data_IF_858054107987
#
_entry.id   IF_858054107987
#
_cell.length_a   1.000
_cell.length_b   1.000
_cell.length_c   1.000
_cell.angle_alpha   90.00
_cell.angle_beta   90.00
_cell.angle_gamma   90.00
#
_symmetry.space_group_name_H-M   'P 1'
#
loop_
_entity.id
_entity.type
_entity.pdbx_description
1 polymer ?
#
# COMPACT_ATOMS: atom_id res chain seq x y z
N UNK A 1 -29.60 -21.10 39.99
CA UNK A 1 -29.73 -20.43 38.56
C UNK A 1 -28.26 -19.56 38.57
N UNK A 2 -27.46 -20.00 37.33
CA UNK A 2 -26.52 -19.17 37.05
C UNK A 2 -26.43 -17.48 36.73
N UNK A 3 -26.02 -16.56 37.10
CA UNK A 3 -26.16 -15.61 36.59
C UNK A 3 -25.81 -15.25 35.38
N UNK A 4 -26.36 -14.96 34.40
CA UNK A 4 -25.97 -14.67 32.87
C UNK A 4 -25.09 -14.10 33.25
N UNK A 5 -23.85 -13.75 32.16
CA UNK A 5 -22.69 -13.14 31.78
C UNK A 5 -23.51 -11.65 31.41
N UNK A 6 -23.20 -10.33 32.15
CA UNK A 6 -23.79 -9.18 31.79
C UNK A 6 -22.77 -9.26 30.20
N UNK A 7 -23.52 -7.78 29.19
CA UNK A 7 -23.00 -7.72 28.03
C UNK A 7 -21.48 -7.51 28.75
N UNK A 8 -20.71 -7.63 27.82
CA UNK A 8 -19.53 -7.64 26.93
C UNK A 8 -19.26 -5.86 27.33
N UNK A 9 -18.36 -5.03 28.19
CA UNK A 9 -17.76 -3.87 27.76
C UNK A 9 -17.09 -3.21 26.31
N UNK A 10 -17.20 -3.94 25.65
CA UNK A 10 -16.69 -3.78 24.05
C UNK A 10 -18.04 -3.77 23.60
N UNK A 11 -19.27 -4.19 23.59
CA UNK A 11 -20.24 -3.98 22.78
C UNK A 11 -20.70 -3.01 22.74
N UNK A 12 -20.60 -2.03 24.06
CA UNK A 12 -21.38 -1.05 23.97
C UNK A 12 -20.32 0.38 23.13
N UNK A 13 -18.66 -0.25 22.82
CA UNK A 13 -18.26 0.76 22.18
C UNK A 13 -18.00 -0.20 20.78
N UNK A 14 -18.59 -1.00 20.20
CA UNK A 14 -18.84 -1.29 18.99
C UNK A 14 -20.27 -0.84 18.01
N UNK A 15 -20.93 -0.39 18.81
CA UNK A 15 -22.61 -0.03 18.40
C UNK A 15 -23.62 -0.89 17.50
N UNK A 16 -24.19 -1.49 18.78
CA UNK A 16 -25.28 -3.15 18.01
C UNK A 16 -26.13 -2.36 17.08
N UNK A 17 -25.21 -2.98 15.48
CA UNK A 17 -26.18 -2.74 14.44
C UNK A 17 -26.43 -4.36 14.36
N UNK A 18 -27.62 -4.70 14.80
CA UNK A 18 -28.41 -5.74 14.66
C UNK A 18 -29.08 -5.90 13.18
N UNK A 19 -28.52 -6.54 12.10
CA UNK A 19 -29.00 -6.69 10.57
C UNK A 19 -30.31 -8.30 11.58
N UNK A 20 -31.24 -7.87 11.20
CA UNK A 20 -32.45 -8.95 11.30
C UNK A 20 -32.16 -9.92 9.99
N UNK A 21 -32.33 -10.88 10.08
CA UNK A 21 -31.75 -12.28 9.25
C UNK A 21 -33.41 -12.50 8.32
N UNK A 22 -33.73 -11.80 7.74
CA UNK A 22 -34.90 -12.16 6.83
C UNK A 22 -34.83 -13.66 6.41
N UNK A 23 -35.30 -14.73 6.93
CA UNK A 23 -35.68 -16.25 6.49
C UNK A 23 -36.38 -16.56 5.27
N UNK A 24 -35.56 -17.31 4.99
CA UNK A 24 -35.83 -17.43 3.39
C UNK A 24 -37.60 -18.60 2.73
N UNK A 25 -37.63 -19.11 3.98
CA UNK A 25 -38.57 -19.88 3.82
C UNK A 25 -40.40 -20.08 3.73
N UNK A 26 -40.68 -18.42 3.62
CA UNK A 26 -42.11 -18.26 4.02
C UNK A 26 -42.46 -17.99 2.09
N UNK A 27 -42.63 -19.17 1.30
CA UNK A 27 -43.15 -19.20 -0.30
C UNK A 27 -44.19 -20.28 0.16
N UNK A 28 -45.66 -20.14 0.80
CA UNK A 28 -46.66 -20.78 0.57
C UNK A 28 -47.98 -20.13 0.34
N UNK A 29 -48.41 -20.87 -0.46
CA UNK A 29 -49.73 -19.77 -0.78
C UNK A 29 -50.78 -19.82 -0.11
N UNK A 30 -51.67 -18.84 -0.20
CA UNK A 30 -53.04 -19.04 -0.42
C UNK A 30 -53.80 -17.94 -1.09
N UNK A 31 -54.79 -18.69 -1.74
CA UNK A 31 -55.80 -18.17 -2.93
C UNK A 31 -57.10 -17.80 -2.21
N UNK A 32 -57.43 -16.80 -1.77
CA UNK A 32 -58.56 -16.57 -1.39
C UNK A 32 -59.33 -14.90 -1.57
N UNK A 33 -60.55 -15.02 -1.99
CA UNK A 33 -61.11 -13.76 -2.46
C UNK A 33 -61.62 -12.89 -1.49
N UNK A 34 -61.75 -11.71 -1.77
CA UNK A 34 -63.40 -10.99 -1.40
C UNK A 34 -62.39 -9.55 -0.61
N UNK A 35 -62.81 -8.50 -0.77
CA UNK A 35 -63.64 -7.22 0.06
C UNK A 35 -62.71 -5.95 0.52
N UNK A 36 -63.07 -4.95 -0.78
CA UNK A 36 -63.05 -3.60 0.27
C UNK A 36 -62.11 -2.51 0.16
N UNK A 37 -62.17 -1.54 -0.93
CA UNK A 37 -60.86 -0.48 -0.70
C UNK A 37 -61.44 0.29 0.76
N UNK A 38 -61.08 1.23 1.37
CA UNK A 38 -60.94 2.66 0.87
C UNK A 38 -59.96 3.31 0.50
N UNK A 39 -60.26 4.73 -0.06
CA UNK A 39 -58.96 5.59 -0.39
C UNK A 39 -58.46 6.36 0.84
N UNK A 40 -57.70 7.04 0.64
CA UNK A 40 -56.91 8.29 0.51
C UNK A 40 -56.22 8.35 2.10
N UNK A 41 -54.66 8.64 1.77
CA UNK A 41 -54.09 9.16 3.34
C UNK A 41 -52.63 10.14 2.29
N UNK A 42 -52.14 10.84 1.62
CA UNK A 42 -51.00 11.46 1.35
C UNK A 42 -50.27 11.73 2.47
N UNK A 43 -48.99 11.34 2.19
CA UNK A 43 -47.97 12.20 2.86
C UNK A 43 -46.69 11.07 3.00
N UNK A 44 -45.43 11.50 2.28
CA UNK A 44 -44.83 12.87 1.46
C UNK A 44 -43.14 12.35 1.17
N UNK A 45 -42.60 12.99 -0.10
CA UNK A 45 -40.96 12.15 -0.47
C UNK A 45 -40.53 13.09 0.54
N UNK A 46 -39.23 12.12 0.71
CA UNK A 46 -37.48 12.67 1.21
C UNK A 46 -37.00 11.26 0.67
N UNK A 47 -36.86 11.14 -0.93
CA UNK A 47 -35.25 11.02 -1.05
C UNK A 47 -34.44 12.03 -1.33
N UNK A 48 -33.56 12.16 -0.39
CA UNK A 48 -32.48 12.54 -1.21
C UNK A 48 -30.75 12.00 -0.65
N UNK A 49 -30.71 10.87 -1.66
CA UNK A 49 -29.18 10.45 -1.99
C UNK A 49 -28.36 11.90 -2.56
N UNK A 50 -27.73 11.91 -2.18
CA UNK A 50 -26.05 12.80 -2.35
C UNK A 50 -25.35 11.99 -3.61
N UNK A 51 -25.30 12.40 -4.78
CA UNK A 51 -24.54 12.03 -5.74
C UNK A 51 -23.53 12.56 -5.53
N UNK A 52 -22.40 11.86 -5.43
CA UNK A 52 -20.79 12.68 -5.97
C UNK A 52 -20.68 12.32 -7.37
N UNK A 53 -20.03 13.00 -7.94
CA UNK A 53 -19.19 13.21 -9.22
C UNK A 53 -18.00 12.19 -9.46
N UNK A 54 -18.25 11.13 -9.98
CA UNK A 54 -16.92 10.27 -10.40
C UNK A 54 -17.20 10.46 -11.95
N UNK A 55 -16.98 10.65 -12.77
CA UNK A 55 -16.96 10.25 -14.06
C UNK A 55 -15.69 9.53 -14.32
N UNK A 56 -15.80 8.19 -14.43
CA UNK A 56 -14.37 7.67 -15.38
C UNK A 56 -14.72 8.14 -16.83
N UNK A 57 -13.71 7.64 -17.84
CA UNK A 57 -13.30 8.08 -19.17
C UNK A 57 -13.96 7.00 -19.94
N UNK A 58 -15.18 7.06 -20.42
CA UNK A 58 -15.28 5.78 -21.22
C UNK A 58 -14.66 4.80 -22.12
N UNK A 59 -14.54 3.26 -22.23
CA UNK A 59 -13.96 2.77 -23.21
C UNK A 59 -15.47 2.36 -24.37
N UNK A 60 -15.11 2.88 -25.60
CA UNK A 60 -16.03 2.57 -26.62
C UNK A 60 -16.30 1.20 -27.25
N UNK A 61 -17.22 0.88 -26.67
CA UNK A 61 -18.25 -0.52 -26.86
C UNK A 61 -18.13 -0.94 -28.29
N UNK A 62 -17.05 -1.73 -29.37
CA UNK A 62 -16.99 -2.19 -30.74
C UNK A 62 -17.48 -3.27 -30.56
N UNK A 63 -18.85 -3.53 -31.59
CA UNK A 63 -19.47 -4.55 -31.81
C UNK A 63 -18.71 -5.63 -32.31
N UNK A 64 -18.86 -6.85 -31.90
CA UNK A 64 -18.15 -7.89 -32.15
C UNK A 64 -19.44 -8.89 -32.55
N UNK A 65 -20.21 -9.09 -33.95
CA UNK A 65 -21.23 -10.25 -34.62
C UNK A 65 -19.90 -11.15 -34.69
N UNK A 66 -19.55 -12.13 -34.58
CA UNK A 66 -19.39 -13.29 -35.06
C UNK A 66 -20.51 -14.42 -35.65
N UNK A 67 -20.17 -14.92 -37.37
CA UNK A 67 -20.26 -15.79 -37.42
C UNK A 67 -19.90 -16.35 -39.05
N UNK A 68 -19.25 -17.57 -38.89
CA UNK A 68 -19.22 -18.76 -39.89
C UNK A 68 -17.74 -18.97 -41.07
N UNK A 69 -17.31 -19.72 -40.93
CA UNK A 69 -16.18 -19.99 -42.33
C UNK A 69 -15.84 -21.10 -42.92
N UNK A 70 -15.20 -21.61 -43.95
CA UNK A 70 -13.82 -21.14 -44.31
C UNK A 70 -13.54 -21.58 -45.89
N UNK A 71 -13.19 -20.88 -46.76
CA UNK A 71 -12.61 -20.73 -48.14
C UNK A 71 -11.15 -21.26 -48.48
N UNK A 72 -10.92 -22.27 -48.64
CA UNK A 72 -9.41 -22.99 -49.22
C UNK A 72 -9.20 -22.29 -50.21
N UNK A 73 -8.05 -22.14 -50.69
CA UNK A 73 -7.19 -22.00 -51.82
C UNK A 73 -6.01 -21.00 -51.82
N UNK A 74 -4.99 -21.91 -52.11
CA UNK A 74 -3.91 -21.67 -52.94
C UNK A 74 -2.41 -20.92 -52.48
N UNK A 75 -1.40 -22.26 -51.92
CA UNK A 75 -0.15 -22.02 -52.66
C UNK A 75 0.47 -21.29 -53.10
N UNK A 76 1.97 -20.72 -52.57
CA UNK A 76 3.57 -20.33 -53.16
C UNK A 76 3.53 -19.50 -54.45
N UNK A 77 5.25 -19.60 -54.30
CA UNK A 77 6.44 -19.70 -53.95
C UNK A 77 7.12 -18.45 -53.91
N UNK A 78 8.27 -18.07 -53.86
CA UNK A 78 9.87 -17.55 -54.10
C UNK A 78 10.46 -16.62 -52.80
N UNK A 79 11.36 -16.78 -53.32
CA UNK A 79 12.23 -15.23 -52.92
C UNK A 79 13.44 -15.58 -52.38
N UNK A 80 14.69 -16.45 -52.58
CA UNK A 80 15.79 -16.29 -52.34
C UNK A 80 16.77 -15.76 -52.68
N UNK A 81 18.06 -14.75 -51.54
CA UNK A 81 19.00 -14.02 -52.05
C UNK A 81 19.98 -14.44 -51.17
N UNK A 82 21.00 -15.17 -51.39
CA UNK A 82 22.57 -14.99 -50.29
C UNK A 82 23.02 -13.77 -50.85
N UNK A 83 24.40 -13.31 -49.72
CA UNK A 83 24.95 -12.69 -50.15
C UNK A 83 25.91 -12.63 -48.85
N UNK A 84 26.94 -13.36 -48.40
CA UNK A 84 28.24 -13.41 -47.74
C UNK A 84 29.18 -14.12 -48.86
N UNK A 85 30.82 -13.82 -48.83
CA UNK A 85 31.44 -13.01 -47.71
C UNK A 85 32.87 -12.25 -48.46
N UNK A 86 33.30 -11.43 -46.87
CA UNK A 86 35.05 -10.48 -47.34
C UNK A 86 35.45 -10.91 -46.32
N UNK A 87 36.57 -11.87 -46.28
CA UNK A 87 37.69 -11.54 -45.51
C UNK A 87 38.70 -10.59 -45.35
N UNK A 88 38.97 -10.52 -44.54
CA UNK A 88 40.08 -9.74 -44.13
C UNK A 88 41.09 -9.81 -42.86
N UNK A 89 42.20 -10.46 -42.49
CA UNK A 89 43.06 -10.52 -41.54
C UNK A 89 43.73 -9.24 -41.13
N UNK A 90 43.91 -8.70 -39.80
CA UNK A 90 45.28 -8.08 -39.15
C UNK A 90 45.17 -8.04 -38.19
N UNK A 91 46.17 -8.70 -37.29
CA UNK A 91 47.31 -8.56 -36.03
C UNK A 91 48.47 -8.75 -36.74
N UNK A 92 49.62 -8.65 -36.26
CA UNK A 92 49.83 -8.07 -34.69
C UNK A 92 50.77 -6.88 -34.60
N UNK A 93 51.06 -7.00 -33.27
CA UNK A 93 51.85 -6.13 -32.93
C UNK A 93 52.42 -5.93 -30.86
N UNK A 94 52.54 -6.68 -30.92
CA UNK A 94 53.61 -6.85 -28.96
C UNK A 94 54.19 -5.10 -28.69
N UNK A 95 54.35 -5.04 -27.74
CA UNK A 95 55.54 -4.78 -27.46
C UNK A 95 55.38 -5.19 -25.88
N UNK A 96 57.20 -6.01 -26.10
CA UNK A 96 57.70 -6.36 -24.31
C UNK A 96 57.50 -5.71 -23.40
N UNK A 97 57.52 -6.07 -21.96
CA UNK A 97 59.19 -6.04 -21.15
C UNK A 97 58.06 -5.35 -20.18
N UNK A 98 58.37 -5.28 -18.43
CA UNK A 98 59.00 -4.37 -17.71
C UNK A 98 58.16 -4.88 -16.25
N UNK A 99 59.20 -5.73 -15.40
CA UNK A 99 59.12 -5.69 -14.09
C UNK A 99 57.91 -6.03 -13.09
N UNK A 100 58.24 -7.06 -12.22
CA UNK A 100 58.11 -7.27 -11.30
C UNK A 100 58.52 -6.45 -9.88
N UNK A 101 57.91 -6.05 -8.95
CA UNK A 101 58.57 -6.21 -7.24
C UNK A 101 57.46 -6.93 -6.64
N UNK A 102 58.52 -8.22 -5.66
CA UNK A 102 57.78 -7.80 -3.98
C UNK A 102 56.80 -8.17 -3.51
N UNK A 103 56.70 -9.53 -3.08
CA UNK A 103 55.63 -9.77 -1.90
C UNK A 103 56.31 -9.04 -0.62
N UNK A 104 55.01 -9.02 -0.06
CA UNK A 104 55.15 -8.75 1.93
C UNK A 104 54.35 -7.11 1.93
N UNK A 105 52.90 -7.43 2.65
CA UNK A 105 52.19 -6.53 3.55
C UNK A 105 51.12 -7.42 3.64
N UNK A 106 51.05 -7.43 4.69
CA UNK A 106 49.44 -8.02 5.50
C UNK A 106 48.74 -6.73 5.53
N UNK A 107 47.69 -6.52 5.44
CA UNK A 107 46.36 -5.84 5.52
C UNK A 107 46.23 -5.76 6.99
N UNK A 108 46.54 -4.92 7.66
CA UNK A 108 45.70 -4.18 9.02
C UNK A 108 44.55 -4.77 9.23
N UNK A 109 43.82 -4.71 9.29
CA UNK A 109 41.94 -4.70 10.27
C UNK A 109 42.20 -3.30 10.50
N UNK A 110 41.51 -2.33 9.65
CA UNK A 110 40.70 -1.10 9.75
C UNK A 110 40.23 -0.98 10.57
N UNK A 111 39.35 -0.20 11.54
CA UNK A 111 38.29 -0.67 12.49
C UNK A 111 37.08 0.33 11.23
N UNK A 112 36.17 -0.25 10.73
CA UNK A 112 35.14 -0.23 10.12
C UNK A 112 33.98 0.52 11.36
N UNK A 113 34.50 2.33 11.21
CA UNK A 113 33.40 3.36 12.29
C UNK A 113 32.12 2.54 11.32
N UNK A 114 31.30 2.71 12.51
CA UNK A 114 29.43 2.31 11.94
C UNK A 114 28.96 3.81 11.60
N UNK A 115 28.70 4.31 10.16
CA UNK A 115 28.38 5.54 9.77
C UNK A 115 27.43 5.61 10.16
N UNK A 116 27.42 6.43 11.16
CA UNK A 116 26.01 7.44 11.95
C UNK A 116 25.36 7.93 10.78
N UNK A 117 24.12 7.19 10.12
CA UNK A 117 22.71 7.83 9.72
C UNK A 117 22.79 8.72 10.21
N UNK A 118 23.21 10.59 9.56
CA UNK A 118 22.12 11.21 9.94
C UNK A 118 20.69 11.02 9.86
N UNK A 119 19.68 10.58 10.88
CA UNK A 119 18.45 10.45 10.75
C UNK A 119 17.75 11.50 10.01
N UNK A 120 16.55 11.52 9.47
CA UNK A 120 15.78 12.09 8.68
C UNK A 120 15.39 13.19 10.24
N UNK A 121 15.39 13.99 10.45
CA UNK A 121 14.91 15.19 11.00
C UNK A 121 13.81 14.52 12.32
N UNK A 122 14.26 14.07 13.77
CA UNK A 122 13.22 13.69 14.42
C UNK A 122 11.98 14.58 14.22
N UNK A 123 10.81 14.74 14.07
CA UNK A 123 9.79 15.69 14.45
C UNK A 123 10.24 17.18 14.85
N UNK A 124 10.49 17.96 13.73
CA UNK A 124 10.87 19.26 14.04
C UNK A 124 9.50 19.69 12.99
N UNK A 125 8.03 19.72 14.00
CA UNK A 125 6.80 20.37 13.11
C UNK A 125 7.15 21.76 11.94
N UNK A 126 8.15 22.97 12.59
CA UNK A 126 8.45 23.73 12.02
C UNK A 126 8.86 23.53 10.55
N UNK A 127 9.98 22.34 9.72
CA UNK A 127 9.89 22.54 8.57
C UNK A 127 8.54 22.29 7.71
N UNK A 128 7.48 22.23 8.35
CA UNK A 128 6.41 22.93 7.42
C UNK A 128 6.19 24.45 7.17
N UNK A 129 7.05 25.40 7.97
CA UNK A 129 6.57 26.80 7.82
C UNK A 129 7.69 27.33 7.05
N UNK A 130 8.57 27.03 6.19
CA UNK A 130 9.74 27.39 5.15
C UNK A 130 8.86 27.05 3.68
N UNK A 131 7.18 27.48 3.11
CA UNK A 131 7.06 27.51 2.23
C UNK A 131 6.87 28.59 1.53
N UNK A 132 8.38 29.33 0.86
CA UNK A 132 8.26 30.70 -0.04
C UNK A 132 8.31 29.70 -1.40
N UNK A 133 7.21 29.66 -2.30
CA UNK A 133 6.86 29.31 -3.51
C UNK A 133 6.13 30.47 -4.14
N UNK A 134 6.51 30.53 -5.43
CA UNK A 134 5.72 31.35 -6.14
C UNK A 134 4.02 31.68 -6.28
N UNK A 135 3.39 32.20 -6.67
CA UNK A 135 2.19 32.57 -6.18
C UNK A 135 1.34 31.70 -7.25
N UNK A 136 1.62 31.38 -8.72
CA UNK A 136 1.27 31.28 -9.62
C UNK A 136 0.61 29.77 -10.12
N UNK A 137 1.45 29.03 -9.38
CA UNK A 137 1.37 27.51 -9.75
C UNK A 137 0.18 27.09 -8.34
N UNK A 138 -0.43 27.55 -7.46
CA UNK A 138 -1.35 27.73 -6.14
C UNK A 138 -3.15 27.62 -6.71
N UNK A 139 -3.13 28.62 -8.10
CA UNK A 139 -4.27 28.95 -8.65
C UNK A 139 -5.51 28.22 -8.72
N UNK A 140 -5.68 27.17 -8.76
CA UNK A 140 -6.80 26.61 -9.57
C UNK A 140 -8.42 26.17 -8.51
N UNK A 141 -7.95 26.22 -6.96
CA UNK A 141 -9.28 26.05 -6.30
C UNK A 141 -9.50 26.71 -4.64
N UNK A 142 -8.40 27.69 -4.82
CA UNK A 142 -8.14 28.28 -3.40
C UNK A 142 -8.76 30.13 -4.18
N UNK A 143 -9.57 30.40 -3.05
CA UNK A 143 -9.78 32.15 -2.79
C UNK A 143 -8.49 32.72 -3.25
N UNK A 144 -8.98 34.12 -4.01
CA UNK A 144 -7.62 34.81 -3.88
C UNK A 144 -6.78 35.20 -2.54
N UNK A 145 -5.81 34.54 -2.34
CA UNK A 145 -5.01 35.03 -1.21
C UNK A 145 -4.95 34.26 0.11
N UNK A 146 -6.29 33.09 0.43
CA UNK A 146 -5.99 32.19 0.55
C UNK A 146 -4.93 30.79 0.22
N UNK A 147 -4.06 30.45 0.98
CA UNK A 147 -3.35 29.32 0.47
C UNK A 147 -4.19 27.92 0.62
N UNK A 148 -4.57 27.13 -0.03
CA UNK A 148 -5.50 25.57 0.18
C UNK A 148 -4.83 25.25 0.91
N UNK A 149 -5.67 24.94 2.13
CA UNK A 149 -5.29 23.66 3.29
C UNK A 149 -4.09 24.70 4.36
N UNK A 150 -3.98 25.77 4.80
CA UNK A 150 -3.01 26.28 5.61
C UNK A 150 -3.88 27.10 6.30
N UNK A 151 -4.88 27.78 6.26
CA UNK A 151 -5.90 28.02 7.19
C UNK A 151 -6.00 27.69 8.61
N UNK A 152 -6.16 26.26 8.50
CA UNK A 152 -6.03 24.95 9.97
C UNK A 152 -5.22 25.21 10.79
N UNK A 153 -4.09 24.92 9.81
CA UNK A 153 -2.41 25.11 10.42
C UNK A 153 -2.29 26.16 11.12
N UNK A 154 -2.62 27.21 10.38
CA UNK A 154 -2.17 28.45 11.40
C UNK A 154 -2.86 29.19 12.81
N UNK A 155 -4.15 28.36 12.94
CA UNK A 155 -4.96 28.02 13.61
C UNK A 155 -4.56 27.23 14.90
N UNK A 156 -3.44 26.30 14.29
CA UNK A 156 -3.30 24.73 15.00
C UNK A 156 -1.68 24.47 14.47
N UNK A 157 -0.73 25.28 15.04
CA UNK A 157 0.82 24.82 14.22
C UNK A 157 1.24 23.62 14.73
N UNK A 158 0.44 22.68 15.91
CA UNK A 158 0.65 21.65 16.57
C UNK A 158 0.01 20.54 16.17
N UNK A 159 -0.19 20.71 15.04
CA UNK A 159 -1.13 19.54 14.34
C UNK A 159 0.08 19.03 13.32
N UNK A 160 0.63 17.49 13.69
CA UNK A 160 1.55 16.42 12.83
C UNK A 160 0.38 16.14 11.61
N UNK A 161 1.42 16.68 10.56
CA UNK A 161 0.52 16.66 9.33
C UNK A 161 1.12 15.10 8.21
N UNK A 162 2.18 15.13 8.70
CA UNK A 162 2.95 13.62 7.78
C UNK A 162 3.77 13.49 8.88
N UNK A 163 4.29 12.07 8.88
CA UNK A 163 5.36 12.12 9.44
C UNK A 163 5.75 10.82 8.83
N UNK A 164 7.50 10.48 8.80
CA UNK A 164 8.15 9.27 8.61
C UNK A 164 8.13 8.07 9.66
N UNK A 165 7.81 6.66 9.39
CA UNK A 165 7.77 5.71 10.22
C UNK A 165 8.38 4.38 9.38
N UNK A 166 8.09 3.28 10.07
CA UNK A 166 9.02 2.37 8.97
C UNK A 166 7.11 1.22 9.41
N UNK A 167 7.45 0.86 8.35
CA UNK A 167 5.91 0.15 8.34
C UNK A 167 5.36 -1.19 6.67
N UNK A 168 4.46 -1.36 7.13
CA UNK A 168 3.90 -2.76 5.85
C UNK A 168 2.46 -2.38 5.69
N UNK A 169 2.35 -1.97 4.16
CA UNK A 169 0.66 -1.77 3.90
C UNK A 169 0.81 -3.20 2.54
N UNK A 170 -0.42 -3.94 2.80
CA UNK A 170 -0.88 -5.17 2.78
C UNK A 170 -2.22 -5.42 1.97
N UNK A 171 -2.19 -5.45 0.69
CA UNK A 171 -3.61 -5.64 -0.56
C UNK A 171 -3.51 -6.90 -0.04
N UNK A 172 -5.17 -7.60 0.40
CA UNK A 172 -5.40 -8.88 0.72
C UNK A 172 -5.96 -9.85 -0.67
N UNK A 173 -6.05 -10.56 -0.06
CA UNK A 173 -6.53 -11.84 -0.38
C UNK A 173 -7.62 -12.56 0.81
N UNK A 174 -8.70 -13.34 -0.36
CA UNK A 174 -9.38 -13.78 0.71
C UNK A 174 -10.45 -13.05 1.86
N UNK A 175 -11.10 -11.71 1.72
CA UNK A 175 -11.93 -10.80 2.55
C UNK A 175 -12.24 -11.42 3.51
N UNK A 176 -12.94 -12.67 3.66
CA UNK A 176 -13.60 -13.67 4.62
C UNK A 176 -12.62 -13.86 5.94
N UNK A 177 -11.15 -14.63 5.19
CA UNK A 177 -10.41 -15.05 6.43
C UNK A 177 -10.00 -13.91 6.61
N UNK A 178 -9.33 -12.65 6.51
CA UNK A 178 -8.92 -11.41 6.93
C UNK A 178 -9.74 -10.93 7.73
N UNK A 179 -11.05 -10.63 7.65
CA UNK A 179 -12.06 -10.57 8.57
C UNK A 179 -11.79 -11.49 9.98
N UNK A 180 -11.75 -12.45 10.04
CA UNK A 180 -11.95 -13.77 10.63
C UNK A 180 -10.63 -13.99 11.72
N UNK A 181 -9.79 -14.03 10.83
CA UNK A 181 -8.64 -14.67 11.55
C UNK A 181 -7.39 -13.89 11.38
N UNK A 182 -7.05 -13.22 10.13
CA UNK A 182 -6.06 -12.18 9.88
C UNK A 182 -5.81 -11.11 10.89
N UNK A 183 -6.87 -10.54 10.64
CA UNK A 183 -6.90 -9.26 11.47
C UNK A 183 -6.48 -9.26 12.63
N UNK A 184 -7.57 -9.81 13.92
CA UNK A 184 -6.97 -10.53 14.60
C UNK A 184 -5.94 -10.70 15.21
N UNK A 185 -4.76 -12.11 13.93
CA UNK A 185 -3.80 -12.33 14.12
C UNK A 185 -2.83 -11.10 14.06
N UNK A 186 -2.85 -10.30 13.50
CA UNK A 186 -1.86 -9.05 12.78
C UNK A 186 -2.18 -8.33 13.92
N UNK A 187 -3.28 -7.56 14.56
CA UNK A 187 -3.10 -6.73 15.28
C UNK A 187 -3.34 -7.43 16.52
N UNK A 188 -2.62 -8.56 17.14
CA UNK A 188 -2.01 -9.45 18.04
C UNK A 188 -0.39 -9.07 17.64
N UNK A 189 0.01 -9.82 16.70
CA UNK A 189 1.62 -9.17 16.37
C UNK A 189 1.79 -7.86 16.62
N UNK A 190 1.02 -6.82 16.35
CA UNK A 190 1.69 -5.41 16.17
C UNK A 190 1.61 -5.29 17.63
N UNK A 191 0.60 -5.62 18.83
CA UNK A 191 0.75 -5.34 19.96
C UNK A 191 1.95 -6.00 20.48
N UNK A 192 2.49 -7.14 19.98
CA UNK A 192 3.62 -7.77 20.81
C UNK A 192 4.97 -6.60 20.16
N UNK A 193 4.81 -5.95 18.62
CA UNK A 193 5.98 -5.17 18.46
C UNK A 193 6.11 -4.20 19.16
N UNK A 194 5.01 -3.23 19.41
CA UNK A 194 5.38 -1.78 19.93
C UNK A 194 5.41 -1.70 21.21
N UNK A 195 5.84 -0.89 22.19
CA UNK A 195 6.20 -0.58 23.44
C UNK A 195 4.48 -0.84 23.95
N UNK A 196 4.32 -1.73 25.33
CA UNK A 196 3.36 -1.82 25.93
C UNK A 196 2.64 -0.44 26.16
N UNK A 197 1.33 -0.36 25.76
CA UNK A 197 0.84 0.91 26.18
C UNK A 197 0.67 1.96 24.84
N UNK A 198 1.50 1.91 24.12
CA UNK A 198 1.74 2.53 23.04
C UNK A 198 0.23 2.84 22.18
N UNK A 199 -0.36 1.75 21.84
CA UNK A 199 -1.48 1.94 20.61
C UNK A 199 -2.69 1.69 22.07
N UNK A 200 -2.92 3.23 22.17
CA UNK A 200 -4.57 3.95 23.30
C UNK A 200 -5.28 4.43 22.41
N UNK A 201 -5.48 4.40 21.05
CA UNK A 201 -6.64 5.14 20.26
C UNK A 201 -7.26 3.89 19.41
N UNK A 202 -8.72 4.65 19.32
CA UNK A 202 -9.19 3.15 18.56
C UNK A 202 -10.42 4.12 17.83
N UNK A 203 -10.55 3.65 16.83
CA UNK A 203 -11.84 3.94 15.53
C UNK A 203 -12.32 3.02 14.28
N UNK A 204 -13.49 3.11 13.92
CA UNK A 204 -14.17 2.29 13.47
C UNK A 204 -14.87 3.37 11.99
N UNK A 205 -15.29 2.73 11.12
CA UNK A 205 -16.05 3.77 9.69
C UNK A 205 -17.71 3.66 10.22
N UNK A 206 -18.03 2.93 11.66
CA UNK A 206 -19.26 3.29 12.35
C UNK A 206 -19.02 4.26 13.30
N UNK A 207 -18.37 4.87 14.09
CA UNK A 207 -17.69 5.89 14.90
C UNK A 207 -17.12 6.80 14.28
N UNK A 208 -17.44 8.03 14.44
CA UNK A 208 -17.17 9.05 13.99
C UNK A 208 -15.21 9.57 14.71
N UNK A 209 -15.53 8.98 16.14
CA UNK A 209 -15.14 9.80 17.18
C UNK A 209 -14.06 8.50 17.95
N UNK A 210 -13.00 9.19 17.99
CA UNK A 210 -12.01 8.16 18.46
C UNK A 210 -12.17 7.91 20.06
N UNK A 211 -11.65 6.51 20.37
CA UNK A 211 -11.99 6.20 22.00
C UNK A 211 -10.50 5.77 22.27
N UNK A 212 -10.39 5.97 23.37
CA UNK A 212 -9.22 5.76 24.42
C UNK A 212 -9.32 4.59 24.89
N UNK A 213 -8.62 3.34 24.67
CA UNK A 213 -9.02 2.12 24.90
C UNK A 213 -7.89 2.00 26.39
N UNK A 214 -8.89 1.07 27.57
CA UNK A 214 -8.21 0.87 28.77
C UNK A 214 -7.64 -0.26 28.43
N UNK A 215 -5.88 -0.44 29.38
CA UNK A 215 -5.33 -2.01 28.90
C UNK A 215 -6.27 -3.15 29.19
N UNK A 216 -6.92 -3.86 29.63
CA UNK A 216 -7.37 -4.60 29.35
C UNK A 216 -8.81 -5.12 28.11
N UNK A 217 -9.16 -3.69 27.50
CA UNK A 217 -10.25 -3.45 26.05
C UNK A 217 -8.70 -3.88 24.92
N UNK A 218 -7.99 -2.84 25.04
CA UNK A 218 -6.98 -3.44 24.04
C UNK A 218 -6.66 -4.73 24.06
N UNK A 219 -6.22 -5.38 25.12
CA UNK A 219 -5.95 -6.96 25.52
C UNK A 219 -6.40 -7.46 24.58
N UNK A 220 -8.12 -7.20 25.08
CA UNK A 220 -9.18 -8.39 24.25
C UNK A 220 -9.36 -7.86 23.01
N UNK A 221 -9.02 -6.52 22.57
CA UNK A 221 -9.07 -6.46 21.34
C UNK A 221 -9.11 -7.34 20.20
N UNK A 222 -8.15 -8.29 19.60
CA UNK A 222 -8.14 -9.42 19.21
C UNK A 222 -9.41 -10.11 18.82
N UNK A 223 -9.40 -10.89 19.63
CA UNK A 223 -10.93 -11.25 19.96
C UNK A 223 -12.17 -10.89 19.60
N UNK A 224 -12.01 -9.34 19.63
CA UNK A 224 -13.72 -8.87 19.61
C UNK A 224 -13.37 -8.37 18.30
N UNK A 225 -12.44 -8.15 17.37
CA UNK A 225 -12.00 -8.10 16.25
C UNK A 225 -12.66 -9.39 15.06
N UNK A 226 -12.13 -10.32 15.86
CA UNK A 226 -12.68 -11.70 15.29
C UNK A 226 -13.97 -11.61 15.03
N UNK A 227 -14.01 -13.45 15.36
CA UNK A 227 -15.50 -14.29 15.08
C UNK A 227 -16.75 -13.56 15.72
N UNK A 228 -16.85 -12.41 17.16
CA UNK A 228 -18.15 -12.43 17.34
C UNK A 228 -18.45 -11.31 16.52
N UNK A 229 -17.28 -10.32 15.39
CA UNK A 229 -17.98 -9.19 14.60
C UNK A 229 -18.21 -9.40 13.21
N UNK A 230 -18.14 -10.60 12.95
CA UNK A 230 -17.81 -11.39 11.38
C UNK A 230 -19.01 -12.32 10.68
N UNK A 231 -20.19 -12.61 11.74
CA UNK A 231 -20.90 -13.71 11.49
C UNK A 231 -22.34 -13.45 10.58
N UNK A 232 -21.92 -12.49 9.42
CA UNK A 232 -22.54 -12.24 8.17
C UNK A 232 -21.72 -12.12 6.89
N UNK A 233 -20.57 -12.22 6.96
CA UNK A 233 -19.41 -11.91 6.05
C UNK A 233 -19.00 -10.82 5.88
N UNK A 234 -18.21 -10.37 4.87
CA UNK A 234 -17.30 -9.48 4.40
C UNK A 234 -18.27 -8.03 4.74
N UNK A 235 -18.00 -7.36 5.56
CA UNK A 235 -18.37 -6.22 5.68
C UNK A 235 -17.81 -4.97 4.73
N UNK A 236 -18.35 -4.82 3.71
CA UNK A 236 -17.46 -3.97 2.66
C UNK A 236 -17.50 -2.17 3.19
N UNK A 237 -16.72 -1.88 2.93
CA UNK A 237 -15.98 -0.54 3.35
C UNK A 237 -16.04 -0.16 5.48
N UNK A 238 -16.07 -1.36 5.77
CA UNK A 238 -15.60 -1.08 6.98
C UNK A 238 -14.21 -0.99 7.18
N UNK A 239 -13.71 0.22 8.24
CA UNK A 239 -12.70 0.81 8.65
C UNK A 239 -12.55 0.40 10.01
N UNK A 240 -11.27 0.04 10.13
CA UNK A 240 -10.72 -0.10 12.07
C UNK A 240 -9.53 0.59 11.66
N UNK A 241 -9.23 1.06 13.29
CA UNK A 241 -7.98 2.33 13.18
C UNK A 241 -7.70 1.84 14.45
N UNK A 242 -6.23 1.25 15.05
CA UNK A 242 -5.58 1.44 16.37
C UNK A 242 -4.03 2.16 16.20
N UNK A 243 -4.25 3.18 16.69
CA UNK A 243 -2.97 4.32 16.73
C UNK A 243 -2.71 4.75 18.05
N UNK A 244 -1.34 5.31 18.35
CA UNK A 244 -0.89 5.88 19.58
C UNK A 244 -1.37 7.50 19.31
N UNK A 245 -2.08 7.84 18.15
CA UNK A 245 -2.18 9.42 18.22
C UNK A 245 -3.54 9.30 17.11
N UNK A 246 -4.28 10.23 17.49
CA UNK A 246 -5.89 10.32 16.67
C UNK A 246 -5.91 11.14 15.02
N UNK A 247 -4.21 11.93 14.80
CA UNK A 247 -3.86 12.41 13.59
C UNK A 247 -3.29 11.98 12.70
N UNK A 248 -2.24 11.87 12.88
CA UNK A 248 -0.89 11.36 11.92
C UNK A 248 0.07 10.07 12.88
N UNK A 249 -0.94 8.73 12.51
CA UNK A 249 -0.11 7.45 13.03
C UNK A 249 1.39 7.78 13.30
N UNK A 250 2.04 7.53 14.19
CA UNK A 250 3.36 7.09 14.26
C UNK A 250 3.94 6.02 14.91
N UNK A 251 2.62 4.76 15.56
CA UNK A 251 2.71 3.50 15.16
C UNK A 251 1.44 3.39 15.72
N UNK A 252 0.62 1.98 14.77
CA UNK A 252 -0.69 1.71 14.99
C UNK A 252 -1.03 0.40 13.34
N UNK A 253 -2.30 0.50 13.45
CA UNK A 253 -2.85 -0.42 12.89
C UNK A 253 -4.08 0.46 11.78
N UNK A 254 -4.24 0.14 10.62
CA UNK A 254 -5.22 0.57 9.73
C UNK A 254 -5.63 -0.48 8.53
N UNK A 255 -7.02 -0.75 8.81
CA UNK A 255 -7.62 -2.28 8.35
C UNK A 255 -9.03 -1.24 7.24
N UNK A 256 -8.93 -1.69 5.96
CA UNK A 256 -9.86 -1.31 5.10
C UNK A 256 -10.31 -2.90 4.83
N UNK A 257 -12.14 -2.83 5.11
CA UNK A 257 -12.65 -4.47 4.26
C UNK A 257 -13.01 -4.16 2.75
N UNK A 258 -12.87 -4.68 2.20
CA UNK A 258 -13.79 -4.92 0.81
C UNK A 258 -14.47 -6.15 0.53
N UNK A 259 -15.52 -6.07 0.56
CA UNK A 259 -16.31 -7.30 -0.38
C UNK A 259 -15.56 -7.00 -1.77
N UNK A 260 -14.65 -8.31 -2.69
CA UNK A 260 -14.59 -8.35 -4.20
C UNK A 260 -16.10 -8.44 -4.77
N UNK A 261 -16.90 -8.84 -4.50
CA UNK A 261 -18.12 -9.37 -5.18
C UNK A 261 -18.64 -7.47 -5.50
N UNK A 262 -17.96 -6.74 -4.41
CA UNK A 262 -19.45 -5.22 -4.90
C UNK A 262 -18.31 -4.09 -5.73
N UNK A 263 -17.03 -4.66 -5.81
CA UNK A 263 -16.22 -3.65 -6.71
C UNK A 263 -15.14 -4.46 -7.28
N UNK A 264 -13.98 -4.12 -8.08
CA UNK A 264 -12.74 -4.22 -8.30
C UNK A 264 -11.68 -3.13 -7.26
N UNK A 265 -12.02 -3.29 -6.38
CA UNK A 265 -10.97 -2.65 -5.29
C UNK A 265 -10.83 -4.30 -4.25
N UNK A 266 -8.85 -4.07 -3.30
CA UNK A 266 -8.65 -4.83 -2.93
C UNK A 266 -8.90 -4.36 -1.58
N UNK A 267 -9.27 -4.86 -0.49
CA UNK A 267 -9.29 -4.95 0.94
C UNK A 267 -8.01 -4.52 1.24
N UNK A 268 -7.23 -3.50 2.07
CA UNK A 268 -5.98 -3.81 2.65
C UNK A 268 -5.70 -3.32 4.31
N UNK A 269 -4.44 -4.02 4.52
CA UNK A 269 -4.22 -3.42 6.15
C UNK A 269 -2.77 -2.66 6.26
N UNK A 270 -2.25 -1.81 7.21
CA UNK A 270 -1.09 -0.96 7.19
C UNK A 270 -1.00 -1.32 8.49
N UNK A 271 0.26 -1.91 9.13
CA UNK A 271 1.09 -1.67 10.48
C UNK A 271 2.38 -0.66 9.95
N UNK A 272 2.37 -0.08 11.14
CA UNK A 272 2.96 0.97 11.40
C UNK A 272 3.88 0.77 12.77
N UNK A 273 5.35 1.02 13.01
CA UNK A 273 5.97 1.04 13.83
C UNK A 273 6.62 2.07 13.92
N UNK A 274 6.84 2.63 15.23
CA UNK A 274 7.87 4.08 15.27
C UNK A 274 9.39 3.41 14.68
N UNK A 275 9.35 5.06 13.96
CA UNK A 275 10.73 5.70 12.83
C UNK A 275 12.26 4.65 13.08
N UNK A 276 12.21 4.59 14.90
CA UNK A 276 13.29 4.24 15.13
C UNK A 276 13.64 2.56 16.26
N UNK A 277 12.36 2.20 15.52
CA UNK A 277 11.85 0.73 15.88
C UNK A 277 12.97 0.10 15.15
N UNK A 278 13.67 -1.36 15.18
CA UNK A 278 14.59 -1.86 14.54
C UNK A 278 14.22 -2.64 13.80
N UNK A 279 14.51 -2.64 12.52
CA UNK A 279 13.60 -3.01 10.82
C UNK A 279 13.78 -4.44 10.94
N UNK A 280 14.31 -5.27 11.74
CA UNK A 280 14.12 -6.33 12.00
C UNK A 280 12.69 -6.77 12.01
N UNK A 281 12.10 -6.15 13.42
CA UNK A 281 10.81 -5.88 13.89
C UNK A 281 9.47 -6.12 12.94
N UNK A 282 10.34 -4.91 11.68
CA UNK A 282 9.18 -4.99 10.83
C UNK A 282 9.21 -6.18 9.55
N UNK A 283 10.22 -6.36 9.60
CA UNK A 283 10.68 -7.98 8.53
C UNK A 283 10.10 -9.61 9.48
N UNK A 284 10.25 -9.12 10.73
CA UNK A 284 9.68 -10.85 11.74
C UNK A 284 7.36 -10.73 10.95
N UNK A 285 7.67 -9.47 11.54
CA UNK A 285 5.58 -9.28 10.82
C UNK A 285 5.54 -9.30 9.68
N UNK A 286 6.15 -8.81 8.63
CA UNK A 286 6.01 -9.27 7.13
C UNK A 286 6.21 -11.05 7.25
N UNK A 287 7.17 -11.43 7.82
CA UNK A 287 7.13 -13.20 7.83
C UNK A 287 6.30 -13.43 8.01
N UNK A 288 5.54 -13.43 9.49
CA UNK A 288 4.75 -13.65 10.12
C UNK A 288 3.29 -13.94 9.30
N UNK A 289 3.35 -12.48 8.64
CA UNK A 289 1.89 -12.58 7.97
C UNK A 289 1.92 -13.14 6.40
N UNK A 290 3.12 -13.01 5.57
CA UNK A 290 2.90 -13.69 4.49
C UNK A 290 3.55 -15.72 4.68
N UNK A 291 3.58 -15.99 5.79
CA UNK A 291 3.74 -17.94 6.40
C UNK A 291 2.19 -18.03 7.10
N UNK A 292 1.21 -16.93 7.39
CA UNK A 292 0.10 -17.96 7.88
C UNK A 292 -1.10 -16.78 7.00
N UNK A 293 -0.93 -15.50 6.12
CA UNK A 293 -2.50 -15.38 5.90
C UNK A 293 -2.01 -14.65 4.04
N UNK A 294 -2.90 -15.65 3.28
CA UNK A 294 -2.72 -15.01 1.74
C UNK A 294 -3.19 -13.35 1.95
N UNK A 295 -2.19 -12.97 0.81
CA UNK A 295 -2.25 -11.54 0.39
C UNK A 295 -2.08 -11.47 -0.85
N UNK A 296 -2.39 -10.37 -1.42
CA UNK A 296 -2.24 -10.47 -2.87
C UNK A 296 -0.47 -9.92 -3.16
N UNK A 297 -0.82 -8.02 -2.52
CA UNK A 297 1.13 -8.03 -2.59
C UNK A 297 1.26 -6.98 -1.51
N UNK A 298 2.41 -6.54 -1.19
CA UNK A 298 2.72 -6.14 0.29
C UNK A 298 4.14 -5.12 -0.08
N UNK A 299 3.69 -4.21 0.43
CA UNK A 299 5.39 -2.86 0.29
C UNK A 299 5.83 -2.75 1.66
N UNK A 300 6.98 -2.93 2.16
CA UNK A 300 7.90 -2.48 3.36
C UNK A 300 8.71 -1.49 3.72
N UNK A 301 9.12 -1.14 4.45
CA UNK A 301 10.15 0.07 4.71
C UNK A 301 10.23 1.13 4.90
N UNK A 302 10.65 2.13 4.88
CA UNK A 302 10.57 3.42 5.39
C UNK A 302 9.04 4.15 4.63
N UNK A 303 8.10 4.38 5.16
CA UNK A 303 7.11 5.20 4.70
C UNK A 303 6.71 6.43 4.88
N UNK A 304 5.66 7.29 4.64
CA UNK A 304 5.31 8.66 5.10
C UNK A 304 3.65 8.33 6.08
N UNK A 305 3.21 8.19 6.94
CA UNK A 305 1.94 8.41 7.43
C UNK A 305 1.41 10.27 7.19
N UNK A 306 0.46 10.08 7.33
CA UNK A 306 -0.28 11.14 6.85
C UNK A 306 -1.60 11.56 8.10
N UNK A 307 -1.75 12.74 8.13
CA UNK A 307 -3.29 12.97 8.64
C UNK A 307 -4.40 13.32 7.93
N UNK A 308 -5.73 12.06 7.81
CA UNK A 308 -6.88 11.87 6.88
C UNK A 308 -7.35 13.16 6.29
N UNK A 309 -7.29 14.16 7.76
CA UNK A 309 -8.05 15.44 7.86
C UNK A 309 -7.69 16.39 6.75
N UNK A 310 -5.99 16.44 6.84
CA UNK A 310 -5.26 17.34 6.42
C UNK A 310 -4.53 16.89 5.19
N UNK A 311 -5.24 16.19 4.52
CA UNK A 311 -4.21 15.13 3.34
C UNK A 311 -3.33 15.97 1.90
N UNK A 312 -3.93 17.10 1.59
CA UNK A 312 -3.55 18.15 0.75
C UNK A 312 -2.24 18.93 1.36
N UNK A 313 -2.46 19.22 2.47
CA UNK A 313 -1.04 20.01 2.90
C UNK A 313 0.00 18.33 3.35
N UNK A 314 -0.65 17.27 3.95
CA UNK A 314 0.59 16.50 4.37
C UNK A 314 0.99 16.02 3.27
N UNK A 315 0.51 15.85 2.07
CA UNK A 315 1.31 15.42 0.65
C UNK A 315 1.90 16.44 -0.13
N UNK A 316 1.96 17.71 -0.09
CA UNK A 316 3.35 18.45 0.20
C UNK A 316 4.22 18.35 0.67
N UNK A 317 3.78 18.44 2.24
CA UNK A 317 5.38 18.51 2.65
C UNK A 317 5.99 16.60 2.34
N UNK A 318 5.01 15.51 1.92
CA UNK A 318 5.67 14.45 1.85
C UNK A 318 6.61 14.44 0.66
N UNK A 319 6.03 15.20 -0.61
CA UNK A 319 6.93 15.58 -1.65
C UNK A 319 7.92 15.90 -1.72
N UNK A 320 8.52 17.13 -1.03
CA UNK A 320 9.16 17.84 -0.54
C UNK A 320 10.35 16.68 0.28
N UNK A 321 9.47 15.26 0.57
CA UNK A 321 10.74 14.26 1.25
C UNK A 321 10.97 13.51 0.60
N UNK A 322 9.99 13.19 -0.42
CA UNK A 322 10.17 12.22 -1.62
C UNK A 322 11.50 12.53 -2.81
N UNK A 323 11.55 13.98 -2.94
CA UNK A 323 12.34 14.90 -3.80
C UNK A 323 14.08 14.50 -2.97
N UNK A 324 14.11 14.54 -2.09
CA UNK A 324 15.19 14.06 -1.32
C UNK A 324 15.80 12.49 -1.04
N UNK A 325 14.75 12.11 -0.54
CA UNK A 325 15.31 10.58 0.19
C UNK A 325 14.11 9.55 -0.55
N UNK A 326 14.99 9.04 -1.74
CA UNK A 326 14.10 8.13 -2.70
C UNK A 326 13.84 6.83 -2.26
N UNK A 327 14.04 6.28 -0.95
CA UNK A 327 14.13 5.05 -0.10
C UNK A 327 12.88 5.50 0.91
N UNK A 328 12.46 6.58 0.72
CA UNK A 328 10.97 6.69 1.23
C UNK A 328 10.32 6.58 0.43
N UNK A 329 8.85 5.74 1.00
CA UNK A 329 7.53 5.34 0.45
C UNK A 329 6.63 6.05 0.50
N UNK A 330 5.75 6.72 -0.61
CA UNK A 330 4.47 7.38 -0.44
C UNK A 330 3.45 6.67 -1.05
N UNK A 331 2.58 6.13 0.06
CA UNK A 331 1.67 5.36 0.15
C UNK A 331 0.47 5.89 0.61
N UNK A 332 -0.87 5.65 -0.62
CA UNK A 332 -2.04 6.14 -0.14
C UNK A 332 -2.89 4.81 -0.52
N UNK A 333 -2.86 3.40 0.89
CA UNK A 333 -3.55 2.42 0.89
C UNK A 333 -5.24 2.32 -0.25
N UNK A 334 -5.99 3.24 0.34
CA UNK A 334 -7.38 3.33 -0.80
C UNK A 334 -7.42 3.99 -1.83
N UNK A 335 -5.83 4.44 -2.41
CA UNK A 335 -5.83 4.83 -3.94
C UNK A 335 -5.60 4.33 -4.96
N UNK A 336 -4.46 3.09 -4.10
CA UNK A 336 -3.56 1.68 -4.42
C UNK A 336 -4.36 0.62 -4.48
N UNK A 337 -5.81 0.71 -3.68
CA UNK A 337 -6.62 -0.27 -3.77
C UNK A 337 -7.56 -0.84 -5.52
N UNK A 338 -7.63 0.03 -6.02
CA UNK A 338 -7.82 0.07 -7.05
C UNK A 338 -7.32 -0.90 -8.38
N UNK A 339 -5.41 -0.78 -8.44
CA UNK A 339 -4.73 -0.91 -8.88
C UNK A 339 -3.60 -2.06 -8.59
N UNK A 340 -3.75 -2.73 -7.17
CA UNK A 340 -3.16 -3.57 -7.09
C UNK A 340 -3.96 -4.95 -7.41
N UNK A 341 -4.68 -5.09 -8.13
CA UNK A 341 -5.36 -6.25 -8.45
C UNK A 341 -4.30 -7.13 -10.16
N UNK A 342 -3.30 -6.39 -10.44
CA UNK A 342 -2.55 -7.32 -11.61
C UNK A 342 -1.02 -6.82 -10.68
N UNK A 343 -1.29 -5.60 -10.39
CA UNK A 343 0.30 -4.77 -10.59
C UNK A 343 0.77 -4.62 -8.97
N UNK A 344 1.66 -4.24 -8.95
CA UNK A 344 2.63 -3.56 -7.60
C UNK A 344 2.04 -2.23 -7.51
N UNK A 345 1.74 -1.82 -5.81
CA UNK A 345 1.52 -0.63 -5.94
C UNK A 345 2.85 0.37 -6.12
N UNK A 346 4.01 -0.50 -5.51
CA UNK A 346 5.16 0.55 -5.54
C UNK A 346 6.59 -1.10 -5.39
N UNK A 347 7.68 -0.60 -5.19
CA UNK A 347 8.50 -1.35 -4.54
C UNK A 347 9.26 -0.54 -3.06
N UNK A 348 10.05 -1.38 -2.42
CA UNK A 348 10.41 -0.83 -1.36
C UNK A 348 11.32 -2.01 -0.56
N UNK A 349 12.06 -1.36 0.44
CA UNK A 349 13.13 -2.31 1.26
C UNK A 349 12.30 -4.08 1.57
N UNK A 350 10.99 -4.19 1.75
CA UNK A 350 10.04 -5.18 1.44
C UNK A 350 9.70 -5.19 0.39
N UNK A 351 9.51 -6.34 -0.55
CA UNK A 351 8.29 -6.32 -1.46
C UNK A 351 7.62 -7.21 -1.69
N UNK A 352 6.90 -7.81 -1.20
CA UNK A 352 6.08 -9.52 -0.64
C UNK A 352 4.93 -9.91 -2.40
N UNK A 353 5.21 -10.89 -2.92
CA UNK A 353 4.27 -10.89 -3.95
C UNK A 353 3.50 -11.88 -3.74
N UNK A 354 2.05 -12.18 -3.26
CA UNK A 354 1.22 -13.26 -2.95
C UNK A 354 1.17 -14.31 -4.15
N UNK A 355 1.14 -15.00 -3.61
CA UNK A 355 0.84 -16.71 -4.09
C UNK A 355 -0.17 -16.47 -5.52
N UNK A 356 -1.31 -16.00 -5.64
CA UNK A 356 -2.52 -15.19 -6.40
C UNK A 356 -1.58 -14.86 -7.74
N UNK A 357 -1.24 -13.56 -7.05
CA UNK A 357 -0.27 -12.72 -8.09
C UNK A 357 0.67 -13.25 -8.97
N UNK A 358 1.38 -13.94 -8.30
CA UNK A 358 2.68 -14.70 -9.30
C UNK A 358 2.39 -15.94 -9.71
N UNK A 359 0.99 -16.49 -9.88
CA UNK A 359 0.28 -17.55 -10.52
C UNK A 359 0.04 -16.77 -11.49
N UNK A 360 -0.65 -15.77 -11.58
CA UNK A 360 -1.28 -15.23 -12.58
C UNK A 360 0.12 -14.28 -13.74
N UNK A 361 0.89 -13.81 -12.78
CA UNK A 361 2.12 -13.38 -13.63
C UNK A 361 3.28 -14.48 -14.16
N UNK A 362 3.08 -15.74 -13.85
CA UNK A 362 4.20 -16.50 -14.17
C UNK A 362 5.23 -16.68 -13.63
N UNK A 363 5.33 -15.89 -12.23
CA UNK A 363 6.51 -15.93 -11.72
C UNK A 363 6.63 -16.94 -10.60
N UNK A 364 8.07 -17.57 -10.34
CA UNK A 364 7.89 -18.60 -9.15
C UNK A 364 9.27 -17.89 -8.22
N UNK A 365 8.88 -18.56 -6.82
CA UNK A 365 10.09 -18.29 -5.67
C UNK A 365 11.59 -18.73 -6.39
N UNK A 366 11.69 -19.65 -7.06
CA UNK A 366 12.60 -20.16 -7.28
C UNK A 366 13.63 -19.87 -8.81
N UNK A 367 12.76 -18.96 -9.66
CA UNK A 367 12.74 -18.17 -10.20
C UNK A 367 13.44 -16.72 -9.79
N UNK A 368 12.93 -16.02 -9.08
CA UNK A 368 13.54 -15.24 -8.28
C UNK A 368 14.91 -15.58 -7.42
N UNK A 369 15.06 -16.47 -6.86
CA UNK A 369 16.11 -16.84 -6.14
C UNK A 369 17.04 -17.04 -7.16
N UNK A 370 16.70 -17.58 -8.54
CA UNK A 370 18.14 -17.73 -9.39
C UNK A 370 18.59 -16.53 -10.07
N UNK A 371 17.49 -15.54 -9.72
CA UNK A 371 18.08 -14.36 -10.35
C UNK A 371 19.49 -13.98 -10.41
N UNK A 372 19.67 -13.42 -11.01
CA UNK A 372 21.71 -13.20 -11.08
C UNK A 372 21.61 -11.78 -10.05
N UNK A 373 20.86 -11.01 -8.99
CA UNK A 373 21.55 -10.11 -8.27
C UNK A 373 22.79 -9.85 -8.62
N UNK A 374 22.80 -7.90 -8.46
CA UNK A 374 24.44 -7.80 -8.81
C UNK A 374 24.53 -7.12 -7.33
N UNK A 375 23.53 -6.27 -6.57
CA UNK A 375 23.43 -5.77 -5.31
C UNK A 375 23.06 -7.34 -3.84
N UNK A 376 22.92 -7.08 -3.17
CA UNK A 376 22.49 -7.98 -1.81
C UNK A 376 20.92 -7.97 -1.56
N UNK A 377 20.69 -8.53 -2.26
CA UNK A 377 18.87 -9.33 -2.56
C UNK A 377 18.23 -10.35 -1.63
N UNK A 378 17.76 -10.84 -0.69
CA UNK A 378 17.51 -11.99 -0.23
C UNK A 378 16.04 -12.46 -0.75
N UNK A 379 16.14 -13.19 -1.03
CA UNK A 379 14.22 -14.04 -1.58
C UNK A 379 13.95 -14.98 -0.50
N UNK A 380 12.69 -14.92 0.31
CA UNK A 380 11.94 -14.94 1.32
C UNK A 380 11.23 -16.14 0.69
N UNK A 381 11.03 -17.26 0.34
CA UNK A 381 9.67 -17.76 -0.12
C UNK A 381 8.81 -18.51 1.20
N UNK A 382 7.63 -18.30 1.46
CA UNK A 382 6.89 -18.40 2.76
C UNK A 382 5.26 -19.19 2.00
N UNK A 383 4.09 -19.74 2.49
CA UNK A 383 3.26 -20.21 2.46
C UNK A 383 2.25 -19.93 2.10
N UNK A 384 2.25 -18.40 1.86
CA UNK A 384 1.50 -17.62 1.26
C UNK A 384 2.28 -16.84 0.01
N UNK A 385 3.42 -16.81 -0.18
CA UNK A 385 3.99 -16.07 -0.99
C UNK A 385 6.01 -15.76 -1.10
N UNK A 386 5.83 -14.77 -1.73
CA UNK A 386 7.51 -14.83 -1.21
C UNK A 386 8.10 -12.84 -0.96
N UNK A 387 8.90 -13.00 -0.40
CA UNK A 387 9.55 -11.47 0.23
C UNK A 387 10.68 -11.38 -0.47
N UNK A 388 10.22 -10.59 -1.28
CA UNK A 388 12.34 -9.59 -1.82
C UNK A 388 11.95 -8.85 -0.86
N UNK A 389 13.93 -9.06 -0.22
CA UNK A 389 14.32 -8.10 0.53
C UNK A 389 15.54 -7.25 -0.25
N UNK A 390 15.24 -5.93 -0.18
CA UNK A 390 16.20 -5.31 -0.88
C UNK A 390 17.23 -4.83 0.42
N UNK A 391 18.21 -5.58 0.89
CA UNK A 391 19.31 -5.15 1.53
C UNK A 391 19.10 -5.74 3.00
N UNK A 392 19.84 -5.64 3.74
CA UNK A 392 19.90 -5.89 5.22
C UNK A 392 19.01 -4.98 5.92
N UNK A 393 19.16 -3.73 5.79
CA UNK A 393 18.49 -2.86 6.45
C UNK A 393 17.56 -1.75 5.43
N UNK A 394 16.74 -0.96 5.62
CA UNK A 394 15.65 -0.33 4.99
C UNK A 394 17.31 1.48 4.56
N UNK A 395 17.08 1.88 3.91
CA UNK A 395 17.90 2.68 3.80
C UNK A 395 17.05 4.29 2.85
N UNK A 396 16.90 5.30 3.53
CA UNK A 396 16.65 6.82 3.12
C UNK A 396 16.86 6.85 1.95
N UNK A 397 17.84 6.73 1.49
CA UNK A 397 18.31 7.96 0.04
C UNK A 397 18.34 9.14 -0.25
N UNK A 398 19.52 9.21 0.36
CA UNK A 398 19.32 11.22 0.47
C UNK A 398 20.60 11.85 -0.75
N UNK A 399 19.34 12.04 -1.33
CA UNK A 399 20.24 12.77 -2.37
C UNK A 399 21.36 13.94 -2.07
N UNK A 400 20.91 14.55 -1.19
CA UNK A 400 21.89 15.59 -0.80
C UNK A 400 23.01 15.20 -0.55
N UNK A 401 23.39 13.28 0.13
CA UNK A 401 24.34 13.18 0.51
C UNK A 401 24.58 12.30 -0.91
N UNK A 402 24.33 12.03 -1.84
CA UNK A 402 24.81 11.19 -3.14
C UNK A 402 24.47 10.21 -2.68
N UNK A 403 23.45 9.81 -1.66
CA UNK A 403 23.05 8.12 -1.08
C UNK A 403 21.84 7.47 -2.53
N UNK A 404 22.12 6.94 -3.37
CA UNK A 404 21.30 6.34 -4.36
C UNK A 404 20.58 5.13 -3.65
N UNK A 405 19.14 4.59 -3.30
CA UNK A 405 19.30 3.37 -3.11
C UNK A 405 19.08 2.24 -3.84
N UNK A 406 20.74 1.22 -4.26
CA UNK A 406 21.29 0.57 -5.47
C UNK A 406 20.00 -0.74 -5.37
N UNK A 407 19.81 -1.32 -4.02
CA UNK A 407 19.18 -2.19 -4.43
C UNK A 407 17.68 -2.54 -4.66
N UNK A 408 16.86 -1.32 -3.95
CA UNK A 408 15.60 -1.03 -4.28
C UNK A 408 15.65 -0.45 -5.90
N UNK A 409 16.70 -0.03 -6.58
CA UNK A 409 16.46 -0.03 -8.30
C UNK A 409 16.95 -1.30 -8.28
N UNK A 410 17.50 -1.97 -8.17
CA UNK A 410 17.46 -3.67 -9.07
C UNK A 410 16.48 -4.35 -8.51
N UNK A 411 15.82 -4.02 -7.32
CA UNK A 411 14.14 -4.96 -7.00
C UNK A 411 13.32 -4.59 -7.99
N UNK A 412 13.23 -2.74 -8.38
CA UNK A 412 12.66 -2.44 -9.09
C UNK A 412 12.19 -2.75 -10.40
N UNK A 413 13.58 -2.88 -10.97
CA UNK A 413 13.93 -3.31 -12.35
C UNK A 413 13.43 -4.94 -12.81
N UNK A 414 14.20 -5.61 -11.79
CA UNK A 414 13.69 -7.06 -11.88
C UNK A 414 11.96 -7.14 -11.90
N UNK A 415 10.77 -6.60 -11.15
CA UNK A 415 9.98 -6.44 -11.36
C UNK A 415 9.41 -5.53 -12.03
N UNK A 416 9.83 -4.78 -12.94
CA UNK A 416 9.31 -3.63 -13.36
C UNK A 416 7.99 -4.08 -14.32
N UNK A 417 7.82 -5.12 -14.61
CA UNK A 417 6.59 -5.93 -15.18
C UNK A 417 5.54 -5.53 -14.39
N UNK A 418 5.45 -5.39 -12.87
CA UNK A 418 4.36 -5.70 -11.84
C UNK A 418 4.32 -4.18 -11.60
N UNK A 419 5.18 -2.98 -11.98
CA UNK A 419 5.18 -1.64 -11.50
C UNK A 419 3.50 -1.26 -12.28
N UNK A 420 2.94 -0.56 -11.40
CA UNK A 420 2.17 -0.08 -12.43
C UNK A 420 2.34 1.20 -13.56
N UNK A 421 1.44 0.97 -15.09
CA UNK A 421 1.48 2.41 -15.38
C UNK A 421 0.09 3.34 -16.18
N UNK A 422 -0.39 2.71 -15.07
CA UNK A 422 -1.34 4.06 -14.96
C UNK A 422 -1.72 3.68 -13.29
N UNK A 423 -1.71 4.78 -12.71
CA UNK A 423 -1.96 5.19 -11.13
C UNK A 423 -2.96 6.63 -11.04
N UNK A 424 -4.19 6.62 -10.15
CA UNK A 424 -4.40 7.63 -10.16
C UNK A 424 -4.13 8.36 -8.95
N UNK A 425 -4.20 9.70 -9.26
CA UNK A 425 -3.18 10.92 -8.60
C UNK A 425 -3.19 10.80 -6.96
N UNK A 426 -2.22 10.96 -6.55
CA UNK A 426 -1.99 11.24 -5.22
C UNK A 426 -2.33 13.38 -5.03
N UNK A 427 -2.83 13.35 -3.42
CA UNK A 427 -3.12 14.69 -3.39
C UNK A 427 -2.22 15.22 -3.13
N UNK A 428 -2.44 17.09 -3.13
CA UNK A 428 -0.98 17.78 -2.58
C UNK A 428 0.12 18.02 -3.74
N UNK A 429 0.88 17.98 -3.53
CA UNK A 429 2.23 18.32 -4.57
C UNK A 429 1.91 16.86 -5.58
N UNK A 430 1.49 16.02 -5.34
CA UNK A 430 1.30 14.85 -6.58
C UNK A 430 0.59 15.12 -7.21
N UNK A 431 -0.37 15.91 -7.16
CA UNK A 431 -1.49 16.13 -8.19
C UNK A 431 -1.54 16.74 -9.71
N UNK A 432 -0.57 17.33 -10.32
CA UNK A 432 0.30 17.13 -11.47
C UNK A 432 0.85 16.19 -12.09
N UNK A 433 0.20 16.40 -13.37
CA UNK A 433 -0.69 15.00 -14.43
C UNK A 433 0.62 13.58 -14.47
N UNK A 434 1.15 13.56 -14.00
CA UNK A 434 1.89 12.77 -13.78
C UNK A 434 2.82 12.05 -12.80
N UNK A 435 2.87 12.90 -11.86
CA UNK A 435 3.90 12.99 -10.82
C UNK A 435 3.81 11.39 -9.76
N UNK A 436 2.43 11.20 -9.30
CA UNK A 436 2.76 10.12 -8.46
C UNK A 436 2.99 8.64 -9.40
N UNK A 437 2.56 8.72 -11.00
CA UNK A 437 3.19 7.17 -11.46
C UNK A 437 4.55 7.58 -11.55
N UNK A 438 5.42 8.75 -12.10
CA UNK A 438 6.83 8.95 -11.87
C UNK A 438 7.19 8.63 -10.56
N UNK A 439 6.73 9.22 -9.29
CA UNK A 439 7.29 8.46 -8.24
C UNK A 439 7.41 7.27 -7.72
N UNK A 440 6.07 6.27 -8.02
CA UNK A 440 6.10 5.13 -8.39
C UNK A 440 7.14 4.21 -9.28
N UNK A 441 7.88 4.60 -10.01
CA UNK A 441 8.54 4.20 -11.03
C UNK A 441 9.92 4.82 -11.14
N UNK A 442 9.86 6.02 -9.93
CA UNK A 442 11.59 6.59 -9.97
C UNK A 442 12.92 5.87 -9.69
N UNK A 443 12.77 4.59 -9.79
CA UNK A 443 13.77 3.48 -9.88
C UNK A 443 14.35 2.86 -11.40
N UNK A 444 13.12 2.65 -11.65
CA UNK A 444 13.16 2.18 -13.33
C UNK A 444 13.40 3.10 -14.30
N UNK A 445 12.69 4.55 -13.65
CA UNK A 445 12.79 5.28 -14.69
C UNK A 445 13.24 7.27 -13.61
N UNK A 446 14.67 7.16 -13.23
CA UNK A 446 14.76 8.09 -12.45
C UNK A 446 15.24 9.43 -13.20
N UNK A 447 15.56 9.77 -14.50
CA UNK A 447 15.14 10.83 -15.07
C UNK A 447 13.72 11.60 -15.05
N UNK A 448 12.66 10.78 -14.84
CA UNK A 448 11.61 11.53 -14.67
C UNK A 448 10.67 11.88 -13.73
N UNK A 449 12.00 11.57 -12.25
CA UNK A 449 11.19 12.26 -10.77
C UNK A 449 12.08 13.66 -10.90
N UNK A 450 13.28 14.05 -11.16
CA UNK A 450 13.66 14.96 -10.95
C UNK A 450 13.26 15.87 -11.18
#
# INVERSE_FOLDING_TARGET
MDPRPGPHPLDALLGAGGVRRRDPRERGGLSGAGGQRPRLGRAGDLRRAAALPWGLPGQGAGDHRGERPPRRGAQHPGGVAQGRPGHADRHPRRPAGGRAPRAGGEPRRGDLHPHTHRGIPRGDPRLCTGLEGTPEEAAMTARPGQRPGCGYLADAPEVMVARVALGLTVYLEDAEHWAETGVPSMVTALLRAVPDGSLEWFTTSTRSDWVRLSAAEREGLPQTLGREWHAAGPRHLLQVRLSDETGCMGAGFSYREIDPERGGRHGWLQLVLPYDQEPDDLLALAVELAQEHPFRCAVGGYLTTFNEWEKPAAFWCIRKWALQHLGLDVQDPDMASWFVGRELPSTNWLTLLGAGLMEERGITAEALKAHPWERPITVLPLSHGVIVRAGERPVTGDVNDLVYPETYAEVSRALEALLPRRFARYYGGFYDGEQTLRWLRRFVEPEGWQ
#
